data_IF_391696227968
#
_entry.id   IF_391696227968
#
_cell.length_a   1.000
_cell.length_b   1.000
_cell.length_c   1.000
_cell.angle_alpha   90.00
_cell.angle_beta   90.00
_cell.angle_gamma   90.00
#
_symmetry.space_group_name_H-M   'P 1'
#
loop_
_entity.id
_entity.type
_entity.pdbx_description
1 polymer ?
#
# COMPACT_ATOMS: atom_id res chain seq x y z
N UNK A 1 2.71 7.48 14.47
CA UNK A 1 2.07 7.66 13.39
C UNK A 1 3.59 7.83 11.96
N UNK A 2 4.69 8.54 12.30
CA UNK A 2 5.12 8.64 11.19
C UNK A 2 5.67 7.62 11.10
N UNK A 3 5.99 6.25 11.23
CA UNK A 3 6.92 4.92 10.39
C UNK A 3 6.57 4.34 9.71
N UNK A 4 4.79 3.93 10.07
CA UNK A 4 3.76 3.32 9.09
C UNK A 4 3.71 4.69 7.61
N UNK A 5 3.19 5.80 7.87
CA UNK A 5 3.01 6.66 6.43
C UNK A 5 4.62 6.44 5.91
N UNK A 6 5.67 6.72 6.45
CA UNK A 6 6.78 6.58 5.65
C UNK A 6 7.25 5.09 5.00
N UNK A 7 6.67 3.93 5.57
CA UNK A 7 6.70 2.86 4.89
C UNK A 7 5.57 2.32 3.68
N UNK A 8 4.32 3.49 4.39
CA UNK A 8 3.24 3.60 3.20
C UNK A 8 3.74 3.80 2.12
N UNK A 9 4.81 5.55 2.12
CA UNK A 9 4.80 5.83 1.16
C UNK A 9 6.33 5.52 0.40
N UNK A 10 6.85 4.19 0.45
CA UNK A 10 7.32 3.74 -0.35
C UNK A 10 6.63 2.28 -1.11
N UNK A 11 5.66 1.69 -0.45
CA UNK A 11 4.97 1.13 -1.30
C UNK A 11 3.62 1.10 -2.15
N UNK A 12 3.15 3.24 -1.75
CA UNK A 12 2.13 3.39 -2.26
C UNK A 12 2.81 3.76 -3.90
N UNK A 13 3.83 4.03 -4.71
CA UNK A 13 3.96 4.38 -5.72
C UNK A 13 3.49 2.81 -6.89
N UNK A 14 4.60 1.95 -5.99
CA UNK A 14 3.94 -0.01 -6.75
C UNK A 14 2.63 0.13 -6.42
N UNK A 15 1.90 0.78 -5.48
CA UNK A 15 0.36 -0.15 -5.76
C UNK A 15 -0.21 1.04 -6.43
N UNK A 16 -0.41 2.20 -6.79
CA UNK A 16 -0.73 2.96 -7.52
C UNK A 16 -0.38 2.39 -9.09
N UNK A 17 1.22 2.04 -9.11
CA UNK A 17 1.20 1.22 -10.72
C UNK A 17 0.42 0.25 -10.75
N UNK A 18 0.81 -0.95 -9.68
CA UNK A 18 -0.05 -2.05 -10.07
C UNK A 18 -1.87 -1.82 -10.56
N UNK A 19 -2.19 -0.73 -9.67
CA UNK A 19 -3.52 -0.45 -9.49
C UNK A 19 -3.99 -0.25 -11.16
N UNK A 20 -3.28 0.85 -11.48
CA UNK A 20 -3.61 1.63 -12.18
C UNK A 20 -3.49 0.57 -13.78
N UNK A 21 -2.38 -0.19 -13.82
CA UNK A 21 -2.43 -1.36 -14.72
C UNK A 21 -3.28 -2.55 -14.84
N UNK A 22 -3.85 -3.06 -13.99
CA UNK A 22 -4.83 -4.19 -13.48
C UNK A 22 -6.00 -3.12 -13.91
N UNK A 23 -6.37 -2.04 -13.38
CA UNK A 23 -7.78 -1.41 -13.74
C UNK A 23 -8.14 -0.96 -15.24
N UNK A 24 -7.16 -1.01 -15.95
CA UNK A 24 -7.05 -1.03 -17.63
C UNK A 24 -8.25 -1.59 -18.28
N UNK A 25 -8.55 -2.72 -17.70
CA UNK A 25 -9.52 -3.28 -18.16
C UNK A 25 -10.90 -3.50 -17.75
N UNK A 26 -10.94 -2.56 -16.26
CA UNK A 26 -12.23 -1.74 -15.67
C UNK A 26 -12.30 -0.84 -14.35
N UNK A 27 -12.61 0.38 -15.03
CA UNK A 27 -12.63 1.24 -13.49
C UNK A 27 -13.05 1.49 -12.24
N UNK A 28 -14.07 0.60 -13.01
CA UNK A 28 -15.12 -0.21 -11.48
C UNK A 28 -14.26 -0.88 -10.27
N UNK A 29 -13.39 -1.84 -11.30
CA UNK A 29 -12.49 -1.87 -10.19
C UNK A 29 -11.11 -1.69 -9.51
N UNK A 30 -11.03 -0.71 -10.10
CA UNK A 30 -9.65 0.51 -9.25
C UNK A 30 -10.19 0.37 -7.71
N UNK A 31 -10.99 0.88 -7.14
CA UNK A 31 -11.15 1.19 -5.62
C UNK A 31 -10.46 -0.74 -4.65
N UNK A 32 -11.43 -1.59 -5.58
CA UNK A 32 -11.23 -3.11 -4.68
C UNK A 32 -9.47 -3.41 -5.39
N UNK A 33 -9.21 -3.46 -6.08
CA UNK A 33 -7.73 -3.56 -6.43
C UNK A 33 -6.69 -2.75 -5.38
N UNK A 34 -6.97 -1.34 -5.31
CA UNK A 34 -6.49 -0.45 -5.17
C UNK A 34 -6.22 -0.71 -3.34
N UNK A 35 -7.07 -1.17 -2.70
CA UNK A 35 -7.09 -1.29 -1.42
C UNK A 35 -6.88 -2.56 -0.87
N UNK A 36 -6.96 -3.44 -1.95
CA UNK A 36 -6.67 -5.21 -1.18
C UNK A 36 -5.97 -5.38 -2.18
N UNK A 37 -5.89 -6.09 -3.31
CA UNK A 37 -4.87 -6.90 -4.07
C UNK A 37 -3.62 -6.46 -4.28
N UNK A 38 -4.09 -4.97 -5.34
CA UNK A 38 -2.42 -3.68 -5.12
C UNK A 38 -1.63 -3.41 -3.93
N UNK A 39 -2.48 -3.28 -2.97
CA UNK A 39 -1.79 -3.44 -1.51
C UNK A 39 -0.81 -4.31 -1.24
N UNK A 40 -1.48 -5.79 -1.25
CA UNK A 40 -0.50 -6.61 -0.90
C UNK A 40 0.54 -7.09 -1.38
N UNK A 41 0.15 -6.72 -3.12
CA UNK A 41 1.14 -7.64 -3.92
C UNK A 41 2.29 -6.02 -3.57
N UNK A 42 2.02 -4.95 -3.60
CA UNK A 42 2.92 -4.12 -3.69
C UNK A 42 4.22 -4.51 -2.04
N UNK A 43 3.23 -4.91 -0.92
CA UNK A 43 3.64 -5.05 0.67
C UNK A 43 5.02 -6.60 0.14
N UNK A 44 4.13 -7.12 -0.77
CA UNK A 44 5.21 -8.62 -1.28
C UNK A 44 6.29 -8.32 -1.80
N UNK A 45 5.96 -7.64 -2.91
CA UNK A 45 7.17 -6.78 -3.82
C UNK A 45 8.18 -6.20 -2.95
N UNK A 46 7.55 -5.42 -2.15
CA UNK A 46 8.67 -4.25 -1.76
C UNK A 46 9.31 -5.24 -0.73
N UNK A 47 8.64 -6.35 0.31
CA UNK A 47 9.28 -7.20 0.85
C UNK A 47 10.44 -8.38 0.16
N UNK A 48 9.74 -8.44 -0.53
CA UNK A 48 10.74 -9.19 -1.81
C UNK A 48 12.15 -8.64 -1.86
N UNK A 49 12.37 -7.20 -2.70
CA UNK A 49 13.67 -6.24 -3.14
C UNK A 49 13.98 -5.86 -1.72
N UNK A 50 13.18 -5.26 -0.92
CA UNK A 50 13.85 -4.33 0.18
C UNK A 50 14.25 -5.19 1.59
N UNK A 51 14.60 -6.57 1.50
CA UNK A 51 15.25 -7.71 2.82
C UNK A 51 15.37 -6.37 3.73
N UNK A 52 16.83 -5.40 3.36
CA UNK A 52 16.98 -4.72 4.63
C UNK A 52 16.34 -4.00 5.44
N UNK A 53 15.71 -3.30 4.75
CA UNK A 53 14.85 -2.00 5.26
C UNK A 53 13.89 -3.20 6.48
N UNK A 54 13.40 -3.89 6.14
CA UNK A 54 12.63 -4.67 7.20
C UNK A 54 13.57 -5.05 8.40
N UNK A 55 14.76 -5.54 8.42
CA UNK A 55 15.78 -5.35 9.49
C UNK A 55 15.47 -4.29 10.23
N UNK A 56 15.37 -2.89 10.18
CA UNK A 56 15.41 -1.33 10.51
C UNK A 56 14.27 -1.59 11.00
N UNK A 57 13.18 -1.89 10.71
CA UNK A 57 11.93 -1.57 11.27
C UNK A 57 11.85 -2.68 12.36
N UNK A 58 12.07 -3.90 12.66
CA UNK A 58 12.33 -5.19 13.61
C UNK A 58 12.97 -3.91 14.57
N UNK A 59 14.45 -3.59 13.76
CA UNK A 59 15.52 -3.03 15.10
C UNK A 59 14.62 -1.91 16.06
N UNK A 60 13.37 -1.26 15.24
CA UNK A 60 12.98 0.03 16.03
C UNK A 60 11.50 -0.85 16.63
N UNK A 61 11.45 -2.01 17.10
CA UNK A 61 10.39 -2.41 18.31
C UNK A 61 8.88 -2.92 17.27
N UNK A 62 8.91 -2.46 15.72
CA UNK A 62 8.03 -2.63 15.23
C UNK A 62 7.81 -4.26 14.51
N UNK A 63 6.59 -5.04 15.11
CA UNK A 63 6.39 -6.27 14.17
C UNK A 63 5.98 -5.66 12.70
N UNK A 64 6.05 -6.74 11.80
CA UNK A 64 5.80 -7.09 10.63
C UNK A 64 4.40 -6.62 10.64
N UNK A 65 3.70 -7.36 11.55
CA UNK A 65 2.00 -7.67 10.91
C UNK A 65 1.31 -6.19 11.52
N UNK A 66 2.09 -5.43 11.99
CA UNK A 66 1.88 -3.97 12.80
C UNK A 66 2.10 -3.10 11.70
N UNK A 67 2.86 -3.14 11.09
CA UNK A 67 3.50 -2.00 9.96
C UNK A 67 2.68 -2.65 8.85
N UNK A 68 2.34 -3.96 8.39
CA UNK A 68 1.01 -4.24 7.44
C UNK A 68 0.34 -3.39 7.52
N UNK A 69 -0.72 -3.89 8.90
CA UNK A 69 -1.64 -3.36 9.12
C UNK A 69 -1.93 -1.78 9.71
N UNK A 70 -0.95 -1.47 9.98
CA UNK A 70 -0.97 0.49 10.00
C UNK A 70 -0.96 0.76 8.79
N UNK A 71 -0.29 0.10 7.70
CA UNK A 71 -0.03 0.65 6.39
C UNK A 71 -1.26 0.95 5.21
N UNK A 72 -2.45 -0.54 5.66
CA UNK A 72 -3.00 -1.34 5.18
C UNK A 72 -4.61 0.14 5.65
N UNK A 73 -4.51 0.60 6.84
CA UNK A 73 -5.17 1.40 7.49
C UNK A 73 -5.39 2.69 6.45
N UNK A 74 -3.81 3.23 6.41
CA UNK A 74 -3.38 4.42 5.35
C UNK A 74 -4.02 3.97 4.45
N UNK A 75 -3.95 2.93 3.61
CA UNK A 75 -3.67 2.89 2.32
C UNK A 75 -6.00 2.66 1.90
N UNK A 76 -6.43 2.30 2.71
CA UNK A 76 -7.96 2.22 2.89
C UNK A 76 -8.50 3.74 2.94
N UNK A 77 -8.08 4.51 4.27
CA UNK A 77 -8.30 5.96 4.06
C UNK A 77 -7.72 6.94 3.00
N UNK A 78 -6.80 6.54 2.45
CA UNK A 78 -6.21 7.02 0.70
C UNK A 78 -7.29 6.78 -0.14
N UNK A 79 -7.23 5.51 0.00
CA UNK A 79 -8.62 5.02 -1.24
C UNK A 79 -9.74 5.49 -0.89
N UNK A 80 -10.11 5.84 -0.02
CA UNK A 80 -11.30 6.38 0.34
C UNK A 80 -11.60 8.02 -0.14
N UNK A 81 -10.26 8.54 -0.02
CA UNK A 81 -10.38 9.89 -0.26
C UNK A 81 -10.45 9.91 -1.83
N UNK A 82 -8.91 9.38 -2.49
CA UNK A 82 -8.78 9.94 -3.92
C UNK A 82 -9.71 9.18 -4.78
N UNK A 83 -10.66 8.22 -4.61
CA UNK A 83 -11.73 7.56 -4.95
C UNK A 83 -13.05 8.87 -5.51
N UNK A 84 -13.65 9.32 -4.29
CA UNK A 84 -14.54 10.07 -5.30
C UNK A 84 -14.42 11.28 -5.95
N UNK A 85 -12.95 11.29 -5.56
CA UNK A 85 -11.98 12.66 -6.69
C UNK A 85 -11.56 12.22 -7.46
N UNK A 86 -12.05 10.80 -8.16
CA UNK A 86 -11.53 10.59 -9.77
C UNK A 86 -12.73 10.53 -10.60
N UNK A 87 -14.23 10.36 -9.80
CA UNK A 87 -15.36 10.28 -10.18
C UNK A 87 -16.37 11.58 -10.53
N UNK A 88 -15.41 12.44 -10.07
CA UNK A 88 -15.60 14.22 -10.06
C UNK A 88 -15.12 14.40 -11.10
#
# INVERSE_FOLDING_TARGET
MKVYWFYYKQILPVNVALTTAFSMMSIDLFYWVFVSFGFFLSVWLYSFFYKKARYIYCNLGYSQLRLVFGSFLINTAVGAVFLPLLWI
#
